data_IF_984726597332
#
_entry.id   IF_984726597332
#
_cell.length_a   1.000
_cell.length_b   1.000
_cell.length_c   1.000
_cell.angle_alpha   90.00
_cell.angle_beta   90.00
_cell.angle_gamma   90.00
#
_symmetry.space_group_name_H-M   'P 1'
#
loop_
_entity.id
_entity.type
_entity.pdbx_description
1 polymer ?
#
# COMPACT_ATOMS: atom_id res chain seq x y z
N UNK A 1 13.68 -78.33 50.50
CA UNK A 1 13.94 -78.52 49.13
C UNK A 1 15.36 -78.56 48.53
N UNK A 2 15.59 -79.52 48.42
CA UNK A 2 17.55 -79.18 48.63
C UNK A 2 18.08 -80.05 47.28
N UNK A 3 19.31 -79.93 46.97
CA UNK A 3 20.33 -78.88 47.50
C UNK A 3 20.98 -78.61 46.03
N UNK A 4 22.40 -77.85 46.03
CA UNK A 4 23.73 -78.13 45.12
C UNK A 4 23.72 -77.94 43.63
N UNK A 5 24.90 -77.61 43.23
CA UNK A 5 26.21 -77.14 43.56
C UNK A 5 27.04 -76.32 42.34
N UNK A 6 28.16 -75.84 42.95
CA UNK A 6 29.63 -75.33 42.19
C UNK A 6 29.36 -74.76 41.18
N UNK A 7 30.36 -73.23 40.87
CA UNK A 7 31.59 -72.70 41.04
C UNK A 7 32.28 -73.47 39.81
N UNK A 8 33.27 -72.58 39.59
CA UNK A 8 33.66 -72.35 38.08
C UNK A 8 34.75 -73.12 37.35
N UNK A 9 35.30 -73.03 36.58
CA UNK A 9 36.65 -72.91 35.49
C UNK A 9 36.96 -72.33 34.72
N UNK A 10 38.02 -71.57 34.75
CA UNK A 10 38.65 -71.14 33.29
C UNK A 10 39.12 -71.93 32.20
N UNK A 11 40.05 -71.28 31.22
CA UNK A 11 41.06 -72.04 30.62
C UNK A 11 40.64 -73.28 29.82
N UNK A 12 41.59 -73.23 28.71
CA UNK A 12 42.39 -72.10 27.81
C UNK A 12 42.53 -73.33 26.24
N UNK A 13 43.61 -72.34 25.36
CA UNK A 13 44.25 -72.92 24.53
C UNK A 13 44.45 -74.10 23.70
N UNK A 14 43.12 -73.80 22.57
CA UNK A 14 43.45 -74.26 21.10
C UNK A 14 43.92 -73.18 20.56
N UNK A 15 45.45 -73.03 20.77
CA UNK A 15 46.48 -72.61 19.81
C UNK A 15 46.55 -72.39 17.83
N UNK A 16 45.97 -70.90 18.00
CA UNK A 16 46.58 -69.77 17.31
C UNK A 16 47.12 -70.52 15.86
N UNK A 17 47.48 -69.37 14.53
CA UNK A 17 47.36 -69.68 12.98
C UNK A 17 49.07 -69.24 12.96
N UNK A 18 49.36 -69.06 11.96
CA UNK A 18 49.08 -68.33 10.94
C UNK A 18 49.99 -68.37 9.62
N UNK A 19 50.60 -67.40 9.06
CA UNK A 19 50.47 -66.21 8.41
C UNK A 19 49.59 -65.80 7.02
N UNK A 20 49.69 -65.21 7.09
CA UNK A 20 49.65 -63.59 6.21
C UNK A 20 49.41 -63.12 4.59
N UNK A 21 49.98 -62.40 4.06
CA UNK A 21 49.95 -60.93 4.28
C UNK A 21 49.74 -60.17 2.69
N UNK A 22 49.55 -58.87 3.33
CA UNK A 22 48.67 -57.80 3.97
C UNK A 22 47.59 -56.78 3.78
N UNK A 23 46.77 -56.41 4.46
CA UNK A 23 46.91 -54.91 4.95
C UNK A 23 47.14 -53.73 4.10
N UNK A 24 46.70 -52.79 3.51
CA UNK A 24 46.51 -51.43 3.64
C UNK A 24 45.33 -50.60 4.20
N UNK A 25 44.83 -50.30 5.07
CA UNK A 25 45.53 -48.96 5.71
C UNK A 25 44.08 -48.16 5.87
N UNK A 26 44.18 -47.17 7.31
CA UNK A 26 43.18 -46.69 7.40
C UNK A 26 43.37 -45.26 7.21
N UNK A 27 42.12 -44.18 8.33
CA UNK A 27 42.81 -42.99 8.49
C UNK A 27 42.08 -41.92 7.43
N UNK A 28 41.58 -40.61 7.91
CA UNK A 28 40.62 -39.85 8.41
C UNK A 28 39.17 -39.18 7.94
N UNK A 29 38.13 -39.23 9.00
CA UNK A 29 37.80 -37.58 9.32
C UNK A 29 37.44 -36.58 8.05
N UNK A 30 36.10 -36.35 8.27
CA UNK A 30 35.48 -34.88 8.39
C UNK A 30 33.70 -34.95 7.54
N UNK A 31 32.94 -35.03 8.34
CA UNK A 31 31.77 -35.04 7.60
C UNK A 31 31.62 -33.36 7.95
N UNK A 32 32.14 -32.34 6.62
CA UNK A 32 31.27 -31.14 6.22
C UNK A 32 30.11 -31.27 5.05
N UNK A 33 28.70 -31.02 5.91
CA UNK A 33 27.81 -31.25 4.83
C UNK A 33 27.56 -29.95 4.19
N UNK A 34 27.72 -30.30 2.95
CA UNK A 34 27.25 -28.88 1.62
C UNK A 34 25.86 -28.57 1.99
N UNK A 35 25.72 -27.19 1.87
CA UNK A 35 25.04 -26.20 1.96
C UNK A 35 24.08 -26.61 0.58
N UNK A 36 23.42 -27.09 0.05
CA UNK A 36 22.72 -26.87 -0.95
C UNK A 36 21.59 -25.57 -1.05
N UNK A 37 22.67 -24.29 -2.00
CA UNK A 37 21.73 -23.56 -1.96
C UNK A 37 21.31 -23.82 -3.33
N UNK A 38 19.94 -24.12 -3.07
CA UNK A 38 18.77 -23.95 -4.48
C UNK A 38 18.51 -22.76 -4.42
N UNK A 39 18.80 -22.19 -5.56
CA UNK A 39 18.32 -21.15 -6.08
C UNK A 39 17.28 -21.63 -6.95
N UNK A 40 16.52 -21.50 -6.99
CA UNK A 40 14.69 -21.10 -7.43
C UNK A 40 14.59 -20.35 -8.31
N UNK A 41 14.86 -20.49 -9.29
CA UNK A 41 14.71 -20.06 -10.53
C UNK A 41 13.32 -19.52 -10.88
N UNK A 42 12.16 -18.52 -10.19
CA UNK A 42 11.22 -18.44 -10.67
C UNK A 42 10.91 -18.12 -11.92
N UNK A 43 9.71 -18.64 -12.23
CA UNK A 43 9.56 -18.12 -13.95
C UNK A 43 9.86 -16.45 -14.30
N UNK A 44 10.25 -16.11 -14.86
CA UNK A 44 10.47 -14.43 -15.63
C UNK A 44 9.05 -13.70 -15.84
N UNK A 45 8.14 -13.26 -14.94
CA UNK A 45 6.99 -12.53 -15.15
C UNK A 45 8.00 -10.93 -14.51
N UNK A 46 8.82 -10.64 -15.60
CA UNK A 46 9.54 -9.23 -15.23
C UNK A 46 8.08 -8.41 -16.06
N UNK A 47 7.04 -8.03 -14.79
CA UNK A 47 6.07 -7.10 -14.89
C UNK A 47 7.22 -6.09 -14.69
N UNK A 48 7.32 -5.15 -15.67
CA UNK A 48 8.35 -4.30 -16.06
C UNK A 48 7.17 -3.28 -15.14
N UNK A 49 7.79 -1.98 -14.41
CA UNK A 49 7.15 -1.20 -13.67
C UNK A 49 6.15 -0.46 -14.68
N UNK A 50 4.74 -0.47 -14.56
CA UNK A 50 4.26 0.21 -15.86
C UNK A 50 4.65 1.48 -15.17
N UNK A 51 4.85 1.88 -16.65
CA UNK A 51 5.42 3.64 -16.85
C UNK A 51 4.35 4.54 -16.10
N UNK A 52 5.05 5.26 -15.11
CA UNK A 52 4.26 6.02 -13.84
C UNK A 52 3.76 7.35 -14.92
N UNK A 53 2.20 7.40 -14.80
CA UNK A 53 1.69 7.64 -16.22
C UNK A 53 0.53 7.14 -17.03
N UNK A 54 0.18 5.65 -16.73
CA UNK A 54 -0.90 5.08 -17.57
C UNK A 54 -1.61 4.65 -16.92
N UNK A 55 -2.00 4.56 -16.01
CA UNK A 55 -3.34 4.43 -14.38
C UNK A 55 -4.21 5.65 -13.98
N UNK A 56 -5.21 5.37 -13.32
CA UNK A 56 -6.02 5.91 -13.40
C UNK A 56 -5.33 6.64 -11.52
N UNK A 57 -5.97 8.56 -11.45
CA UNK A 57 -5.27 9.17 -10.27
C UNK A 57 -6.07 9.69 -9.65
N UNK A 58 -6.08 9.93 -8.23
CA UNK A 58 -7.25 11.28 -7.89
C UNK A 58 -6.19 12.33 -7.55
N UNK A 59 -7.68 13.33 -7.64
CA UNK A 59 -6.52 14.47 -6.99
C UNK A 59 -8.33 15.19 -6.14
N UNK A 60 -7.63 16.04 -4.92
CA UNK A 60 -8.72 16.74 -4.05
C UNK A 60 -8.23 18.22 -4.17
N UNK A 61 -9.37 19.04 -4.44
CA UNK A 61 -9.52 20.23 -3.97
C UNK A 61 -10.48 20.55 -3.23
N UNK A 62 -9.72 22.08 -2.28
CA UNK A 62 -10.40 22.97 -1.24
C UNK A 62 -10.91 24.27 -2.33
N UNK A 63 -12.15 25.00 -1.75
CA UNK A 63 -12.28 26.10 -2.13
C UNK A 63 -13.31 26.69 -0.96
N UNK A 64 -12.68 28.30 -0.89
CA UNK A 64 -14.06 28.70 0.23
C UNK A 64 -15.41 29.19 -0.21
N UNK A 65 -16.16 29.07 0.61
CA UNK A 65 -17.39 29.33 -0.35
C UNK A 65 -18.05 30.97 0.05
N UNK A 66 -18.12 30.78 1.59
CA UNK A 66 -18.64 31.65 2.03
C UNK A 66 -17.88 31.82 3.58
N UNK A 67 -17.98 32.41 4.01
CA UNK A 67 -17.49 33.09 5.65
C UNK A 67 -17.84 31.29 6.68
N UNK A 68 -16.74 30.83 7.04
CA UNK A 68 -16.81 29.60 7.90
C UNK A 68 -17.00 28.41 6.56
N UNK A 69 -17.52 28.43 5.16
CA UNK A 69 -17.66 27.42 4.94
C UNK A 69 -16.83 27.09 3.46
N UNK A 70 -16.39 25.72 3.44
CA UNK A 70 -16.12 25.51 2.65
C UNK A 70 -16.26 23.80 1.81
N UNK A 71 -15.85 23.56 0.45
CA UNK A 71 -16.40 23.12 -0.55
C UNK A 71 -15.00 22.18 -0.83
N UNK A 72 -15.36 20.76 -0.42
CA UNK A 72 -14.67 19.64 -1.18
C UNK A 72 -14.91 19.10 -1.91
N UNK A 73 -13.80 19.09 -3.15
CA UNK A 73 -14.11 18.17 -4.48
C UNK A 73 -12.74 17.31 -4.59
N UNK A 74 -13.27 16.00 -5.21
CA UNK A 74 -12.72 15.11 -5.45
C UNK A 74 -12.71 14.32 -7.50
N UNK A 75 -11.66 14.35 -7.77
CA UNK A 75 -11.25 13.91 -9.21
C UNK A 75 -10.91 12.91 -9.45
N UNK A 76 -11.58 11.62 -10.57
CA UNK A 76 -10.50 10.64 -10.82
C UNK A 76 -10.21 10.91 -12.03
N UNK A 77 -8.70 10.96 -12.33
CA UNK A 77 -8.35 11.45 -14.06
C UNK A 77 -7.85 10.32 -14.53
N UNK A 78 -7.99 10.40 -15.67
CA UNK A 78 -7.32 8.55 -16.72
C UNK A 78 -6.44 9.25 -17.97
N UNK A 79 -5.63 9.04 -18.22
CA UNK A 79 -5.03 9.06 -19.73
C UNK A 79 -6.51 8.99 -20.55
N UNK A 80 -6.92 9.53 -21.64
CA UNK A 80 -8.24 9.44 -22.11
C UNK A 80 -8.08 8.76 -23.10
N UNK A 81 -9.24 7.31 -23.06
CA UNK A 81 -8.88 5.90 -23.53
C UNK A 81 -10.26 5.83 -23.97
N UNK A 82 -10.78 6.47 -25.52
CA UNK A 82 -11.54 6.68 -26.22
C UNK A 82 -12.82 6.90 -25.18
N UNK A 83 -14.38 6.98 -25.55
CA UNK A 83 -15.50 7.15 -24.44
C UNK A 83 -15.64 6.42 -23.43
N UNK A 84 -15.13 5.49 -22.66
CA UNK A 84 -14.74 4.94 -21.94
C UNK A 84 -15.01 5.61 -20.60
N UNK A 85 -15.85 4.78 -19.14
CA UNK A 85 -15.28 5.37 -18.11
C UNK A 85 -14.01 5.21 -17.23
N UNK A 86 -13.97 5.85 -16.38
CA UNK A 86 -12.62 5.81 -15.59
C UNK A 86 -12.55 4.71 -14.53
N UNK A 87 -12.19 3.55 -14.25
CA UNK A 87 -12.12 2.96 -13.44
C UNK A 87 -10.91 2.88 -12.43
N UNK A 88 -11.58 3.30 -11.46
CA UNK A 88 -10.77 3.24 -9.70
C UNK A 88 -10.72 1.31 -9.62
N UNK A 89 -9.55 1.02 -9.58
CA UNK A 89 -9.81 -0.35 -9.19
C UNK A 89 -10.20 -1.06 -8.03
N UNK A 90 -9.15 0.18 -6.63
CA UNK A 90 -9.53 -0.43 -5.47
C UNK A 90 -9.89 1.05 -4.77
N UNK A 91 -10.96 1.09 -3.73
CA UNK A 91 -11.30 2.22 -2.49
C UNK A 91 -10.42 3.01 -1.95
N UNK A 92 -10.62 4.28 -2.27
CA UNK A 92 -9.50 4.94 -1.95
C UNK A 92 -9.70 5.75 -0.79
N UNK A 93 -9.11 6.26 0.30
CA UNK A 93 -9.20 7.27 1.71
C UNK A 93 -8.64 8.61 0.85
N UNK A 94 -9.62 9.79 1.65
CA UNK A 94 -9.29 10.71 1.87
C UNK A 94 -9.47 11.42 3.05
N UNK A 95 -8.78 12.31 3.85
CA UNK A 95 -9.38 12.87 4.73
C UNK A 95 -9.03 14.48 4.88
N UNK A 96 -9.66 15.05 5.81
CA UNK A 96 -9.83 16.71 5.76
C UNK A 96 -9.49 16.99 6.94
N UNK A 97 -8.51 17.97 7.34
CA UNK A 97 -8.44 18.51 8.71
C UNK A 97 -8.47 19.57 8.74
N UNK A 98 -9.32 20.11 10.08
CA UNK A 98 -9.41 21.69 9.82
C UNK A 98 -8.80 22.37 11.08
N UNK A 99 -8.53 23.78 11.19
CA UNK A 99 -7.89 24.06 11.80
C UNK A 99 -8.83 24.65 13.42
N UNK A 100 -10.11 24.30 13.25
CA UNK A 100 -11.31 25.18 14.20
C UNK A 100 -12.36 23.96 13.74
N UNK A 101 -13.60 23.96 14.86
CA UNK A 101 -14.37 23.25 15.19
C UNK A 101 -14.99 22.94 13.78
N UNK A 102 -15.61 22.15 13.37
CA UNK A 102 -16.95 21.32 11.97
C UNK A 102 -18.11 21.46 12.81
N UNK A 103 -19.11 22.72 12.27
CA UNK A 103 -20.31 22.14 12.98
C UNK A 103 -21.38 21.51 12.04
N UNK A 104 -20.75 21.40 10.53
CA UNK A 104 -21.48 20.45 9.83
C UNK A 104 -20.34 19.59 8.59
N UNK A 105 -20.68 18.73 8.42
CA UNK A 105 -19.37 18.00 7.02
C UNK A 105 -20.53 17.65 5.90
N UNK A 106 -20.04 17.81 4.69
CA UNK A 106 -20.55 17.18 3.46
C UNK A 106 -21.19 16.09 4.02
N UNK A 107 -21.85 15.85 2.40
CA UNK A 107 -22.82 14.42 2.56
C UNK A 107 -21.56 13.17 2.58
N UNK A 108 -21.72 12.54 2.83
CA UNK A 108 -20.46 11.21 2.72
C UNK A 108 -18.91 11.27 3.77
N UNK A 109 -19.08 12.10 4.18
CA UNK A 109 -17.99 12.86 5.18
C UNK A 109 -18.10 12.18 6.50
N UNK A 110 -17.19 11.36 6.98
CA UNK A 110 -17.80 10.59 8.04
C UNK A 110 -16.50 11.48 9.08
N UNK A 111 -17.34 12.16 10.55
CA UNK A 111 -16.53 12.85 11.31
C UNK A 111 -15.85 11.79 11.53
N UNK A 112 -14.59 12.07 12.08
CA UNK A 112 -13.89 11.44 12.65
C UNK A 112 -13.40 11.71 14.37
N UNK A 113 -13.20 13.46 14.00
CA UNK A 113 -13.32 14.04 15.12
C UNK A 113 -14.05 15.44 14.93
N UNK A 114 -14.49 16.29 16.00
CA UNK A 114 -14.62 17.59 15.63
C UNK A 114 -14.03 18.48 14.32
N UNK A 115 -12.88 17.96 14.27
CA UNK A 115 -11.72 18.91 13.66
C UNK A 115 -11.28 17.69 12.08
N UNK A 116 -11.75 16.88 12.27
CA UNK A 116 -11.17 15.48 11.56
C UNK A 116 -12.43 14.75 10.65
N UNK A 117 -12.10 14.94 9.11
CA UNK A 117 -13.01 14.04 8.25
C UNK A 117 -12.63 13.09 7.67
N UNK A 118 -13.23 11.76 7.44
CA UNK A 118 -12.81 11.05 6.44
C UNK A 118 -13.93 10.57 5.69
N UNK A 119 -13.29 10.44 3.85
CA UNK A 119 -14.40 10.49 3.08
C UNK A 119 -13.78 9.43 2.18
N UNK A 120 -14.53 8.11 1.79
CA UNK A 120 -14.30 7.10 0.83
C UNK A 120 -14.59 7.40 -0.68
N UNK A 121 -13.87 7.12 -1.60
CA UNK A 121 -14.30 6.99 -2.85
C UNK A 121 -14.23 5.60 -3.19
N UNK A 122 -15.53 4.54 -3.67
CA UNK A 122 -15.22 3.16 -3.82
C UNK A 122 -14.82 2.83 -4.82
N UNK A 123 -14.21 1.66 -4.69
CA UNK A 123 -13.95 0.99 -6.47
C UNK A 123 -15.50 0.92 -7.18
N UNK A 124 -14.47 1.26 -8.53
CA UNK A 124 -15.98 1.18 -9.80
C UNK A 124 -15.42 2.22 -11.05
N UNK A 125 -16.48 2.08 -11.45
CA UNK A 125 -16.42 2.39 -12.96
C UNK A 125 -17.25 4.19 -12.85
N UNK A 126 -16.45 5.25 -13.31
CA UNK A 126 -16.96 6.27 -13.28
C UNK A 126 -17.24 7.38 -14.62
N UNK A 127 -18.03 7.46 -14.90
CA UNK A 127 -18.53 8.78 -16.36
C UNK A 127 -17.54 10.08 -16.57
N UNK A 128 -17.09 10.26 -17.65
CA UNK A 128 -16.05 11.05 -17.84
C UNK A 128 -16.97 12.18 -18.19
N UNK A 129 -16.68 13.11 -17.21
CA UNK A 129 -17.47 14.38 -17.06
C UNK A 129 -16.71 15.98 -17.73
N UNK A 130 -15.31 15.52 -17.90
CA UNK A 130 -14.50 16.47 -18.40
C UNK A 130 -13.53 16.27 -19.31
N UNK A 131 -12.85 16.77 -20.21
CA UNK A 131 -11.38 16.48 -20.83
C UNK A 131 -10.43 17.28 -20.77
N UNK A 132 -9.28 17.29 -20.41
CA UNK A 132 -8.37 18.13 -20.14
C UNK A 132 -6.76 17.60 -20.73
N UNK A 133 -5.91 18.84 -21.07
CA UNK A 133 -4.84 18.33 -21.80
C UNK A 133 -3.46 18.45 -20.54
N UNK A 134 -2.34 17.66 -20.38
CA UNK A 134 -1.35 17.91 -19.56
C UNK A 134 0.11 17.26 -20.77
N UNK A 135 0.90 18.25 -20.71
CA UNK A 135 1.84 18.37 -22.00
C UNK A 135 1.42 17.96 -23.42
N UNK A 136 0.56 18.04 -23.78
CA UNK A 136 -0.09 17.84 -25.28
C UNK A 136 -1.02 16.46 -25.00
N UNK A 137 -1.00 15.97 -23.52
CA UNK A 137 -1.81 14.47 -23.57
C UNK A 137 -3.28 14.55 -23.10
N UNK A 138 -4.31 14.19 -23.67
CA UNK A 138 -5.45 14.33 -22.85
C UNK A 138 -5.90 13.91 -21.99
N UNK A 139 -5.96 14.08 -20.69
CA UNK A 139 -6.84 13.26 -19.94
C UNK A 139 -8.13 13.70 -19.83
N UNK A 140 -8.55 12.21 -19.38
CA UNK A 140 -10.25 12.22 -18.81
C UNK A 140 -10.53 12.86 -17.46
N UNK A 141 -11.35 13.61 -17.17
CA UNK A 141 -11.62 13.84 -15.23
C UNK A 141 -13.30 13.21 -15.24
N UNK A 142 -13.51 12.84 -13.89
CA UNK A 142 -14.64 11.98 -13.71
C UNK A 142 -15.15 12.79 -12.34
N UNK A 143 -15.69 13.09 -11.82
CA UNK A 143 -16.59 13.53 -10.42
C UNK A 143 -16.91 12.84 -9.19
N UNK A 144 -16.67 11.91 -8.79
CA UNK A 144 -16.98 10.39 -7.92
C UNK A 144 -18.32 10.81 -7.23
N UNK A 145 -17.88 12.09 -6.71
CA UNK A 145 -18.16 12.49 -4.94
C UNK A 145 -19.45 14.11 -5.91
N UNK A 146 -18.88 14.56 -6.49
CA UNK A 146 -19.36 15.63 -7.27
C UNK A 146 -18.65 16.57 -5.63
N UNK A 147 -19.47 17.62 -5.44
CA UNK A 147 -18.94 18.79 -4.85
C UNK A 147 -19.60 18.68 -3.20
N UNK A 148 -18.82 18.58 -1.85
CA UNK A 148 -19.08 18.32 -0.62
C UNK A 148 -18.90 19.42 0.08
N UNK A 149 -19.73 20.15 0.39
CA UNK A 149 -19.84 21.40 1.24
C UNK A 149 -20.18 21.03 2.81
N UNK A 150 -19.00 21.51 3.26
CA UNK A 150 -18.52 21.48 4.99
C UNK A 150 -18.73 23.08 5.87
N UNK A 151 -19.32 23.10 7.08
CA UNK A 151 -19.26 24.59 7.70
C UNK A 151 -18.49 24.32 9.02
N UNK A 152 -17.90 25.27 9.49
CA UNK A 152 -16.61 25.24 10.49
C UNK A 152 -17.67 26.28 11.94
N UNK A 153 -17.72 26.13 12.41
CA UNK A 153 -17.98 26.61 13.94
C UNK A 153 -18.29 28.12 14.22
N UNK A 154 -18.93 29.22 14.30
CA UNK A 154 -19.03 30.65 14.01
C UNK A 154 -18.27 31.27 15.37
N UNK A 155 -17.47 30.73 15.89
CA UNK A 155 -16.62 30.58 17.35
C UNK A 155 -15.87 29.85 17.70
N UNK A 156 -14.04 30.52 18.04
CA UNK A 156 -13.88 32.23 17.60
C UNK A 156 -13.96 32.62 16.32
N UNK A 157 -14.34 33.35 15.93
CA UNK A 157 -14.39 34.08 14.43
C UNK A 157 -12.32 34.49 14.18
N UNK A 158 -11.97 34.14 13.29
CA UNK A 158 -10.81 34.08 12.75
C UNK A 158 -10.56 33.49 11.06
N UNK A 159 -9.11 33.34 11.10
CA UNK A 159 -8.99 32.46 9.84
C UNK A 159 -7.91 30.93 10.18
N UNK A 160 -8.68 30.45 9.68
CA UNK A 160 -8.40 28.47 9.69
C UNK A 160 -7.84 28.20 9.07
N UNK A 161 -6.32 27.23 8.63
CA UNK A 161 -6.28 26.33 8.12
C UNK A 161 -7.33 25.31 7.59
N UNK A 162 -7.56 24.65 6.60
CA UNK A 162 -8.40 23.19 6.45
C UNK A 162 -7.94 22.83 5.08
N UNK A 163 -7.34 21.48 5.53
CA UNK A 163 -6.14 20.64 4.49
C UNK A 163 -7.21 19.38 4.17
N UNK A 164 -7.05 18.82 2.81
CA UNK A 164 -7.65 18.11 2.05
C UNK A 164 -6.29 17.09 1.90
N UNK A 165 -6.25 15.66 1.73
CA UNK A 165 -5.24 14.92 1.37
C UNK A 165 -5.75 13.70 0.82
N UNK A 166 -5.31 13.34 -0.25
CA UNK A 166 -5.44 11.67 -0.10
C UNK A 166 -4.80 10.67 0.23
N UNK A 167 -5.06 9.84 1.12
CA UNK A 167 -4.38 9.12 2.51
C UNK A 167 -3.81 7.19 1.99
N UNK A 168 -4.97 7.82 0.71
CA UNK A 168 -4.61 5.64 0.12
C UNK A 168 -4.99 6.13 -1.15
N UNK A 169 -4.71 5.47 -2.25
CA UNK A 169 -5.14 5.74 -3.39
C UNK A 169 -4.42 6.01 -4.30
N UNK A 170 -4.41 5.74 -5.59
CA UNK A 170 -3.11 6.42 -6.93
C UNK A 170 -3.65 7.52 -6.83
N UNK A 171 -2.13 8.20 -6.91
CA UNK A 171 -2.11 10.17 -6.96
C UNK A 171 -1.42 10.29 -8.12
N UNK A 172 -1.62 11.67 -8.61
CA UNK A 172 -0.68 11.65 -9.89
C UNK A 172 1.33 11.26 -9.78
N UNK A 173 1.28 10.83 -10.90
CA UNK A 173 2.48 10.13 -10.87
C UNK A 173 3.65 11.24 -11.18
N UNK A 174 3.33 12.33 -11.77
CA UNK A 174 4.48 13.18 -12.02
C UNK A 174 5.40 14.01 -11.11
N UNK A 175 6.50 14.72 -11.38
CA UNK A 175 7.21 15.52 -10.47
C UNK A 175 6.08 16.53 -9.93
N UNK A 176 5.76 17.45 -10.36
CA UNK A 176 4.89 18.56 -10.21
C UNK A 176 3.10 18.05 -10.43
N UNK A 177 2.51 18.00 -9.57
CA UNK A 177 0.89 17.83 -9.66
C UNK A 177 0.41 19.55 -10.09
N UNK A 178 0.82 20.34 -10.22
CA UNK A 178 0.23 21.79 -10.46
C UNK A 178 -0.26 21.50 -11.83
N UNK A 179 0.79 21.01 -12.90
CA UNK A 179 0.50 20.91 -14.50
C UNK A 179 -1.24 20.27 -14.64
N UNK A 180 -1.53 19.53 -13.75
CA UNK A 180 -3.12 19.05 -13.52
C UNK A 180 -3.97 19.95 -13.70
N UNK A 181 -3.87 21.24 -13.67
CA UNK A 181 -5.01 22.35 -13.56
C UNK A 181 -5.98 22.67 -12.16
N UNK A 182 -5.29 22.04 -10.90
CA UNK A 182 -6.15 21.59 -10.19
C UNK A 182 -6.48 20.18 -9.98
N UNK A 183 -6.98 19.27 -10.41
CA UNK A 183 -7.41 17.99 -10.69
C UNK A 183 -6.98 16.61 -10.18
N UNK A 184 -5.71 17.27 -10.17
CA UNK A 184 -4.69 16.05 -9.50
C UNK A 184 -4.03 16.32 -8.61
N UNK A 185 -3.80 17.09 -8.05
CA UNK A 185 -3.51 17.75 -6.52
C UNK A 185 -3.73 17.08 -5.71
N UNK A 186 -2.76 15.65 -4.50
CA UNK A 186 -2.27 14.89 -4.15
C UNK A 186 -3.47 15.65 -2.15
N UNK A 187 -3.06 16.95 -2.19
CA UNK A 187 -3.31 17.73 -1.22
C UNK A 187 -3.30 18.97 -1.65
N UNK A 188 -4.31 19.62 -1.24
CA UNK A 188 -4.45 21.12 -0.86
C UNK A 188 -4.60 21.63 0.62
N UNK A 189 -4.08 22.69 1.01
CA UNK A 189 -4.26 23.80 2.14
C UNK A 189 -5.02 25.00 1.61
N UNK A 190 -6.47 25.26 2.12
CA UNK A 190 -6.42 26.61 2.30
C UNK A 190 -7.05 27.55 3.55
N UNK A 191 -6.95 28.61 3.75
CA UNK A 191 -7.33 29.56 4.83
C UNK A 191 -9.23 29.82 4.72
N UNK A 192 -10.21 29.22 5.96
CA UNK A 192 -10.82 29.81 6.01
C UNK A 192 -11.34 30.23 6.89
N UNK A 193 -11.96 32.01 6.59
CA UNK A 193 -12.29 33.14 7.29
C UNK A 193 -13.87 32.72 8.00
N UNK A 194 -13.95 32.95 9.21
CA UNK A 194 -15.10 32.82 9.89
C UNK A 194 -15.03 34.04 10.77
#
# INVERSE_FOLDING_TARGET
MTPDERHPHDDERGSSPPPGIARRTAVTAAWTTPVVAAAVAAPGASASPAPAGSGAFLGVTLQGYRPGVFVTAVFLNAPQTSLSPIVLERAAEIRITAGHDVAYWGSGIVAESPRAGRLLVPAGSYSVSAIYDIDGRRISVAYPLGQLTSGLTSSPTGSFPVTVAVVSGPVYPGPDPSVTQGYGLPSQTIMITV
#
